data_IF_950893366683
#
_entry.id   IF_950893366683
#
_cell.length_a   1.000
_cell.length_b   1.000
_cell.length_c   1.000
_cell.angle_alpha   90.00
_cell.angle_beta   90.00
_cell.angle_gamma   90.00
#
_symmetry.space_group_name_H-M   'P 1'
#
loop_
_entity.id
_entity.type
_entity.pdbx_description
1 polymer ?
#
# COMPACT_ATOMS: atom_id res chain seq x y z
N UNK A 1 -5.43 3.97 0.80
CA UNK A 1 -5.03 4.95 -0.62
C UNK A 1 -5.72 6.51 -0.30
N UNK A 2 -4.67 7.30 -0.35
CA UNK A 2 -5.71 8.82 -0.70
C UNK A 2 -6.82 8.93 -1.42
N UNK A 3 -8.14 10.05 -0.69
CA UNK A 3 -8.92 9.99 -1.73
C UNK A 3 -8.54 10.96 -2.54
N UNK A 4 -7.18 11.41 -2.54
CA UNK A 4 -6.85 12.45 -4.05
C UNK A 4 -6.98 11.19 -5.47
N UNK A 5 -6.39 9.72 -4.96
CA UNK A 5 -5.81 8.94 -5.94
C UNK A 5 -7.05 8.34 -6.06
N UNK A 6 -8.31 8.21 -5.18
CA UNK A 6 -9.98 7.34 -5.30
C UNK A 6 -10.79 8.40 -6.42
N UNK A 7 -10.86 9.90 -5.94
CA UNK A 7 -11.13 10.39 -7.08
C UNK A 7 -10.57 10.47 -8.31
N UNK A 8 -9.15 10.53 -8.84
CA UNK A 8 -8.86 10.42 -10.02
C UNK A 8 -8.61 9.44 -10.48
N UNK A 9 -9.10 8.26 -10.05
CA UNK A 9 -9.39 7.05 -10.65
C UNK A 9 -10.88 6.64 -10.66
N UNK A 10 -11.67 7.50 -10.15
CA UNK A 10 -12.98 7.79 -10.75
C UNK A 10 -13.30 6.29 -9.62
N UNK A 11 -12.89 5.70 -8.55
CA UNK A 11 -13.32 4.68 -7.90
C UNK A 11 -14.75 4.97 -6.37
N UNK A 12 -15.64 4.31 -6.79
CA UNK A 12 -16.31 4.16 -5.62
C UNK A 12 -15.81 3.52 -4.24
N UNK A 13 -16.49 3.67 -3.27
CA UNK A 13 -15.79 3.51 -1.87
C UNK A 13 -17.50 3.69 -1.38
N UNK A 14 -17.32 2.32 -0.09
CA UNK A 14 -18.59 2.15 0.52
C UNK A 14 -18.16 3.07 2.30
N UNK A 15 -18.72 3.79 2.07
CA UNK A 15 -18.64 4.69 3.29
C UNK A 15 -19.12 3.90 4.35
N UNK A 16 -20.36 3.13 4.46
CA UNK A 16 -20.16 2.45 5.83
C UNK A 16 -19.29 1.11 6.41
N UNK A 17 -17.95 1.58 5.93
CA UNK A 17 -17.00 0.96 6.41
C UNK A 17 -15.68 1.63 6.51
N UNK A 18 -15.79 1.90 7.77
CA UNK A 18 -14.40 2.73 8.20
C UNK A 18 -13.84 1.98 9.27
N UNK A 19 -12.33 2.76 9.01
CA UNK A 19 -11.30 1.90 9.78
C UNK A 19 -10.89 2.91 10.74
N UNK A 20 -11.04 3.14 12.12
CA UNK A 20 -10.51 4.29 13.17
C UNK A 20 -9.44 3.35 12.98
N UNK A 21 -8.68 4.84 12.57
CA UNK A 21 -6.67 4.68 12.83
C UNK A 21 -6.52 5.57 13.96
N UNK A 22 -5.54 5.06 14.84
CA UNK A 22 -4.77 6.08 15.60
C UNK A 22 -3.66 5.98 15.33
N UNK A 23 -3.28 7.26 15.14
CA UNK A 23 -1.89 8.24 15.47
C UNK A 23 -1.35 7.96 16.70
N UNK A 24 0.37 8.02 16.58
CA UNK A 24 0.92 7.55 17.52
C UNK A 24 1.05 8.35 18.30
N UNK A 25 0.06 10.28 18.34
CA UNK A 25 -0.15 10.87 19.36
C UNK A 25 -1.04 10.69 20.02
N UNK A 26 -2.04 9.41 19.63
CA UNK A 26 -3.18 9.45 20.51
C UNK A 26 -4.79 9.36 19.73
N UNK A 27 -4.72 10.32 18.88
CA UNK A 27 -5.90 11.37 17.75
C UNK A 27 -6.29 9.56 16.92
N UNK A 28 -7.61 9.32 17.14
CA UNK A 28 -8.63 8.67 16.24
C UNK A 28 -9.06 9.03 15.26
N UNK A 29 -8.18 9.00 13.81
CA UNK A 29 -8.97 9.53 12.39
C UNK A 29 -9.64 8.61 11.94
N UNK A 30 -10.79 8.80 10.90
CA UNK A 30 -10.97 7.53 10.21
C UNK A 30 -11.21 7.53 8.87
N UNK A 31 -10.53 6.60 8.41
CA UNK A 31 -11.00 6.44 6.49
C UNK A 31 -12.45 7.07 6.29
N UNK A 32 -12.49 7.46 5.04
CA UNK A 32 -13.51 7.62 4.59
C UNK A 32 -14.22 6.49 3.89
N UNK A 33 -14.27 5.44 3.71
CA UNK A 33 -14.91 4.26 3.35
C UNK A 33 -13.86 2.94 2.56
N UNK A 34 -14.21 2.27 2.19
CA UNK A 34 -13.26 0.72 1.65
C UNK A 34 -13.91 0.83 -0.29
N UNK A 35 -12.76 0.42 -0.54
CA UNK A 35 -13.03 0.48 -1.79
C UNK A 35 -12.22 -1.26 -1.90
N UNK A 36 -13.32 -1.70 -2.87
CA UNK A 36 -13.44 -3.68 -2.46
C UNK A 36 -12.84 -3.70 -4.11
N UNK A 37 -12.22 -5.12 -4.37
CA UNK A 37 -11.38 -5.72 -5.36
C UNK A 37 -11.00 -4.31 -6.58
N UNK A 38 -10.23 -3.95 -6.50
CA UNK A 38 -9.25 -2.78 -7.03
C UNK A 38 -7.95 -3.95 -7.43
N UNK A 39 -7.84 -3.78 -8.94
CA UNK A 39 -6.44 -4.63 -9.47
C UNK A 39 -5.94 -3.72 -9.01
N UNK A 40 -4.15 -4.41 -8.21
CA UNK A 40 -3.03 -3.42 -8.29
C UNK A 40 -2.11 -4.32 -9.20
N UNK A 41 -1.70 -4.16 -10.38
CA UNK A 41 -0.25 -4.46 -10.90
C UNK A 41 0.92 -4.09 -10.14
N UNK A 42 1.65 -4.84 -10.23
CA UNK A 42 2.84 -5.09 -9.12
C UNK A 42 3.88 -5.81 -10.25
N UNK A 43 4.68 -4.92 -11.24
CA UNK A 43 5.19 -5.70 -12.16
C UNK A 43 4.17 -6.71 -13.33
N UNK A 44 4.54 -8.38 -13.30
CA UNK A 44 3.39 -8.85 -14.24
C UNK A 44 2.26 -9.54 -13.24
N UNK A 45 2.53 -9.40 -12.29
CA UNK A 45 1.33 -9.86 -11.45
C UNK A 45 0.38 -8.63 -11.19
N UNK A 46 -1.01 -9.04 -11.37
CA UNK A 46 -2.78 -8.40 -10.49
C UNK A 46 -2.71 -8.82 -9.58
N UNK A 47 -3.10 -8.31 -8.56
CA UNK A 47 -3.99 -8.61 -7.29
C UNK A 47 -4.83 -7.89 -7.55
N UNK A 48 -6.10 -8.20 -7.09
CA UNK A 48 -7.44 -8.03 -6.50
C UNK A 48 -7.41 -7.60 -4.83
N UNK A 49 -7.01 -6.21 -4.41
CA UNK A 49 -6.86 -5.95 -2.86
C UNK A 49 -8.34 -5.22 -2.80
N UNK A 50 -8.51 -4.64 -1.34
CA UNK A 50 -9.70 -4.25 -1.02
C UNK A 50 -8.43 -3.01 0.18
N UNK A 51 -8.94 -1.16 -0.19
CA UNK A 51 -7.80 -0.85 0.92
C UNK A 51 -9.03 0.31 1.11
N UNK A 52 -8.65 1.39 2.60
CA UNK A 52 -9.25 1.67 3.04
C UNK A 52 -8.69 3.45 2.36
N UNK A 53 -10.12 4.25 2.07
CA UNK A 53 -9.77 5.94 1.55
C UNK A 53 -9.39 6.39 2.83
N UNK A 54 -8.54 7.25 2.73
CA UNK A 54 -7.75 8.29 3.26
C UNK A 54 -7.88 9.47 3.57
N UNK A 55 -8.54 10.27 4.23
CA UNK A 55 -8.41 11.84 3.86
C UNK A 55 -7.05 12.86 4.23
N UNK A 56 -6.82 13.68 3.23
CA UNK A 56 -5.24 14.32 3.71
C UNK A 56 -4.15 12.90 3.96
N UNK A 57 -4.28 12.00 3.49
CA UNK A 57 -2.72 11.15 3.41
C UNK A 57 -1.73 11.36 2.77
N UNK A 58 -0.70 11.80 3.29
CA UNK A 58 0.79 11.74 2.83
C UNK A 58 1.44 11.11 1.57
N UNK A 59 0.60 10.06 1.66
CA UNK A 59 0.62 8.80 0.51
C UNK A 59 -0.26 8.84 -0.15
N UNK A 60 0.19 8.34 -1.75
CA UNK A 60 -0.78 7.60 -2.49
C UNK A 60 -1.66 6.10 -1.77
N UNK A 61 -0.71 5.25 -1.95
CA UNK A 61 -1.29 3.90 -1.52
C UNK A 61 0.07 3.72 -0.63
N UNK A 62 -0.94 3.23 0.54
CA UNK A 62 0.07 2.55 2.01
C UNK A 62 -0.38 0.45 1.57
N UNK A 63 0.39 0.10 1.72
CA UNK A 63 0.59 -1.51 1.54
C UNK A 63 0.60 -1.82 3.05
N UNK A 64 0.28 -2.47 3.59
CA UNK A 64 0.52 -2.89 5.11
C UNK A 64 0.83 -4.74 5.07
N UNK A 65 0.81 -5.21 6.27
CA UNK A 65 1.06 -6.29 6.59
C UNK A 65 0.12 -7.95 5.76
N UNK A 66 -1.45 -7.19 5.95
CA UNK A 66 -2.00 -8.04 4.60
C UNK A 66 -1.66 -8.48 3.57
N UNK A 67 -0.93 -7.39 2.77
CA UNK A 67 -0.32 -7.65 1.64
C UNK A 67 1.25 -8.50 1.88
N UNK A 68 1.57 -8.18 2.31
CA UNK A 68 2.63 -9.12 2.76
C UNK A 68 2.29 -10.57 2.87
N UNK A 69 1.82 -10.66 3.88
CA UNK A 69 1.14 -12.17 3.88
C UNK A 69 0.43 -12.59 2.86
N UNK A 70 -0.10 -12.24 2.37
CA UNK A 70 -0.96 -12.62 1.15
C UNK A 70 0.45 -13.14 -0.13
N UNK A 71 1.43 -11.99 -0.24
CA UNK A 71 2.11 -12.07 -1.03
C UNK A 71 3.61 -12.66 -0.94
N UNK A 72 4.05 -13.10 0.29
CA UNK A 72 4.78 -13.90 1.10
C UNK A 72 5.75 -12.56 1.30
N UNK A 73 5.66 -11.68 0.92
CA UNK A 73 6.73 -10.68 0.55
C UNK A 73 7.57 -9.68 0.98
N UNK A 74 9.29 -9.80 0.12
CA UNK A 74 10.15 -9.68 1.11
C UNK A 74 11.07 -8.62 0.68
N UNK A 75 11.51 -7.51 1.61
CA UNK A 75 12.04 -6.03 1.29
C UNK A 75 13.40 -6.66 1.29
N UNK A 76 14.54 -6.22 0.23
CA UNK A 76 15.92 -6.18 0.43
C UNK A 76 16.41 -5.18 0.44
N UNK A 77 16.94 -3.99 1.39
CA UNK A 77 17.88 -2.67 1.40
C UNK A 77 18.73 -2.78 0.96
N UNK A 78 20.31 -2.28 0.22
CA UNK A 78 21.04 -2.80 -0.24
C UNK A 78 21.86 -1.13 -0.11
N UNK A 79 23.14 -1.54 0.19
CA UNK A 79 23.91 -0.48 0.72
C UNK A 79 24.06 0.65 -0.22
N UNK A 80 23.91 0.77 -1.34
CA UNK A 80 23.47 1.64 -2.08
C UNK A 80 22.78 2.42 -2.25
N UNK A 81 21.50 1.87 -1.39
CA UNK A 81 20.57 3.06 -0.87
C UNK A 81 19.64 2.45 -2.23
N UNK A 82 19.37 1.47 -2.70
CA UNK A 82 18.82 1.05 -3.41
C UNK A 82 17.65 -0.11 -2.78
N UNK A 83 16.65 0.20 -3.14
CA UNK A 83 15.51 -1.17 -2.75
C UNK A 83 14.85 -1.98 -3.68
N UNK A 84 14.48 -2.67 -3.09
CA UNK A 84 13.95 -4.09 -4.00
C UNK A 84 12.63 -4.80 -3.17
N UNK A 85 11.29 -5.23 -3.87
CA UNK A 85 10.65 -6.07 -3.14
C UNK A 85 10.17 -7.11 -3.93
N UNK A 86 10.26 -8.57 -3.57
CA UNK A 86 10.01 -9.49 -4.11
C UNK A 86 8.78 -9.97 -3.93
N UNK A 87 8.08 -10.51 -4.60
CA UNK A 87 6.03 -10.59 -4.17
C UNK A 87 6.11 -11.72 -5.03
N UNK A 88 5.91 -12.81 -3.99
CA UNK A 88 4.92 -14.24 -4.70
C UNK A 88 3.50 -14.31 -5.39
N UNK A 89 2.81 -14.19 -6.45
CA UNK A 89 1.67 -14.31 -6.89
C UNK A 89 0.92 -15.49 -6.10
N UNK A 90 -0.12 -15.18 -5.21
CA UNK A 90 -0.57 -16.22 -4.77
C UNK A 90 -1.69 -17.22 -5.29
N UNK A 91 -1.63 -16.64 -6.82
CA UNK A 91 -2.75 -16.97 -7.83
C UNK A 91 -1.68 -17.97 -8.94
N UNK A 92 -0.57 -17.85 -9.01
CA UNK A 92 0.00 -18.37 -10.13
C UNK A 92 1.28 -19.25 -9.67
N UNK A 93 2.02 -18.67 -8.29
CA UNK A 93 2.76 -19.21 -7.66
C UNK A 93 4.45 -18.97 -8.60
N UNK A 94 4.11 -17.63 -9.21
CA UNK A 94 5.47 -16.94 -9.53
C UNK A 94 6.12 -16.10 -8.75
N UNK A 95 7.36 -15.42 -8.98
CA UNK A 95 7.89 -14.49 -7.67
C UNK A 95 8.37 -13.69 -8.85
N UNK A 96 8.26 -12.12 -8.66
CA UNK A 96 8.24 -10.64 -9.45
C UNK A 96 9.49 -10.10 -8.36
N UNK A 97 10.37 -9.63 -8.85
CA UNK A 97 11.53 -8.49 -8.13
C UNK A 97 11.45 -7.57 -8.79
N UNK A 98 10.64 -6.34 -7.90
CA UNK A 98 11.05 -4.89 -8.68
C UNK A 98 11.73 -4.01 -7.41
N UNK A 99 12.50 -3.06 -8.89
CA UNK A 99 13.14 -1.96 -7.79
C UNK A 99 11.85 -0.99 -7.16
N UNK A 100 12.21 -0.46 -6.05
CA UNK A 100 11.51 0.23 -5.10
C UNK A 100 12.12 1.68 -5.75
N UNK A 101 10.99 2.26 -6.17
CA UNK A 101 11.63 4.18 -6.21
C UNK A 101 11.19 4.91 -4.67
N UNK A 102 13.13 5.35 -4.40
CA UNK A 102 13.04 6.51 -3.12
C UNK A 102 11.93 7.47 -3.33
N UNK A 103 11.09 7.44 -2.77
CA UNK A 103 10.14 8.90 -2.07
C UNK A 103 11.03 10.11 -1.94
N UNK A 104 10.98 10.35 -3.38
CA UNK A 104 11.40 12.10 -3.29
C UNK A 104 11.26 12.67 -4.91
N UNK A 105 11.57 11.71 -6.09
CA UNK A 105 11.45 12.13 -7.17
C UNK A 105 10.42 11.96 -8.35
N UNK A 106 9.43 11.00 -7.89
CA UNK A 106 7.91 10.72 -8.65
C UNK A 106 6.99 10.30 -7.62
N UNK A 107 5.71 10.53 -7.86
CA UNK A 107 4.55 9.94 -7.39
C UNK A 107 4.83 8.99 -6.53
N UNK A 108 4.09 9.44 -4.96
CA UNK A 108 4.81 8.87 -3.64
C UNK A 108 4.08 8.14 -3.34
N UNK A 109 4.06 6.47 -4.26
CA UNK A 109 3.93 5.14 -3.79
C UNK A 109 5.02 4.83 -2.69
N UNK A 110 4.92 3.69 -1.90
CA UNK A 110 5.22 2.99 -1.21
C UNK A 110 5.76 3.41 0.50
N UNK A 111 4.99 3.85 1.13
CA UNK A 111 5.85 3.59 2.63
C UNK A 111 5.42 2.24 3.29
N UNK A 112 6.35 1.40 3.12
CA UNK A 112 6.82 0.44 4.02
C UNK A 112 7.89 0.98 5.47
N UNK A 113 6.93 1.45 6.04
CA UNK A 113 7.64 1.92 7.52
C UNK A 113 7.81 0.95 8.24
N UNK A 114 8.53 -0.10 8.14
CA UNK A 114 9.04 -1.09 9.49
C UNK A 114 9.41 0.05 10.35
N UNK A 115 8.44 0.30 11.61
CA UNK A 115 8.63 0.86 13.15
C UNK A 115 9.32 -0.21 13.43
N UNK A 116 10.81 -0.38 13.56
CA UNK A 116 11.63 -0.41 14.27
C UNK A 116 11.52 0.30 15.27
N UNK A 117 11.20 0.18 16.62
CA UNK A 117 11.22 1.05 17.77
C UNK A 117 11.74 -0.14 19.08
N UNK A 118 12.71 0.66 19.85
CA UNK A 118 12.86 -1.10 21.24
C UNK A 118 11.97 -1.23 22.08
#
# INVERSE_FOLDING_TARGET
>A
MSEEVCLGLNLLFDPTIQLNMQSANGEVDRSLGLIRNVPFRIGEIILYLQAHVIRNAVYDILLGRPFDVLTQSVVKNFADENQTITILCPNTGETVTILTILSGLANRIFSLRGIDSP
#
